data_IF_281058212093
#
_entry.id   IF_281058212093
#
_cell.length_a   1.000
_cell.length_b   1.000
_cell.length_c   1.000
_cell.angle_alpha   90.00
_cell.angle_beta   90.00
_cell.angle_gamma   90.00
#
_symmetry.space_group_name_H-M   'P 1'
#
loop_
_entity.id
_entity.type
_entity.pdbx_description
1 polymer ?
#
# COMPACT_ATOMS: atom_id res chain seq x y z
N UNK A 1 -38.71 27.59 -13.23
CA UNK A 1 -38.98 26.36 -14.66
C UNK A 1 -37.46 26.28 -15.88
N UNK A 2 -36.31 26.67 -15.47
CA UNK A 2 -35.39 26.45 -16.13
C UNK A 2 -34.22 25.64 -15.58
N UNK A 3 -33.97 25.08 -14.26
CA UNK A 3 -32.86 24.70 -13.38
C UNK A 3 -33.49 22.74 -14.02
N UNK A 4 -34.10 22.71 -14.55
CA UNK A 4 -34.29 21.17 -14.58
C UNK A 4 -34.43 20.79 -16.40
N UNK A 5 -33.59 21.78 -16.79
CA UNK A 5 -33.49 21.40 -18.35
C UNK A 5 -31.58 20.48 -18.43
N UNK A 6 -30.90 21.46 -17.50
CA UNK A 6 -29.57 21.14 -17.10
C UNK A 6 -29.18 19.90 -16.79
N UNK A 7 -29.63 19.58 -15.99
CA UNK A 7 -29.43 17.69 -15.63
C UNK A 7 -29.84 17.16 -16.29
N UNK A 8 -30.69 16.86 -16.85
CA UNK A 8 -31.07 15.68 -18.41
C UNK A 8 -29.67 15.70 -19.69
N UNK A 9 -29.20 17.05 -19.81
CA UNK A 9 -28.40 17.41 -20.85
C UNK A 9 -26.91 16.50 -20.78
N UNK A 10 -26.62 16.89 -19.18
CA UNK A 10 -25.30 16.32 -18.81
C UNK A 10 -25.40 15.08 -18.42
N UNK A 11 -26.55 14.51 -17.91
CA UNK A 11 -26.90 13.04 -18.25
C UNK A 11 -26.92 12.39 -19.25
N UNK A 12 -27.14 13.30 -20.76
CA UNK A 12 -27.14 12.74 -21.74
C UNK A 12 -25.80 12.61 -21.95
N UNK A 13 -25.16 13.80 -22.18
CA UNK A 13 -23.86 13.94 -22.80
C UNK A 13 -22.69 12.77 -21.58
N UNK A 14 -23.07 12.35 -20.22
CA UNK A 14 -22.18 11.20 -20.05
C UNK A 14 -22.57 10.02 -20.66
N UNK A 15 -24.05 9.66 -21.30
CA UNK A 15 -24.34 8.28 -21.87
C UNK A 15 -23.39 8.42 -23.35
N UNK A 16 -23.94 9.49 -23.93
CA UNK A 16 -23.30 9.47 -25.41
C UNK A 16 -21.61 9.15 -25.13
N UNK A 17 -20.87 10.03 -24.23
CA UNK A 17 -19.17 9.78 -23.81
C UNK A 17 -18.77 7.95 -23.56
N UNK A 18 -19.81 7.36 -23.05
CA UNK A 18 -19.98 5.94 -23.22
C UNK A 18 -20.46 5.32 -24.28
N UNK A 19 -20.86 5.89 -25.32
CA UNK A 19 -20.96 5.15 -26.89
C UNK A 19 -19.62 5.24 -27.65
N UNK A 20 -18.76 6.21 -27.42
CA UNK A 20 -17.88 6.64 -27.83
C UNK A 20 -16.20 5.41 -28.23
N UNK A 21 -16.49 4.35 -27.42
CA UNK A 21 -15.47 3.22 -27.80
C UNK A 21 -13.99 4.13 -27.33
N UNK A 22 -14.02 5.14 -26.79
CA UNK A 22 -12.52 5.96 -26.21
C UNK A 22 -12.16 5.81 -24.85
N UNK A 23 -13.10 5.04 -24.10
CA UNK A 23 -13.28 4.99 -23.07
C UNK A 23 -12.53 3.57 -22.11
N UNK A 24 -12.41 2.39 -23.10
CA UNK A 24 -11.46 1.61 -22.50
C UNK A 24 -9.91 1.39 -22.72
N UNK A 25 -9.43 2.12 -24.13
CA UNK A 25 -8.37 2.45 -24.00
C UNK A 25 -7.63 3.77 -23.62
N UNK A 26 -8.15 4.27 -23.01
CA UNK A 26 -7.40 5.88 -21.83
C UNK A 26 -7.16 5.30 -20.87
N UNK A 27 -8.39 4.20 -19.89
CA UNK A 27 -8.23 3.52 -19.08
C UNK A 27 -6.99 2.94 -18.77
N UNK A 28 -6.94 1.88 -19.66
CA UNK A 28 -5.75 1.04 -20.18
C UNK A 28 -3.86 1.82 -20.10
N UNK A 29 -4.35 2.75 -20.71
CA UNK A 29 -3.08 3.67 -20.86
C UNK A 29 -2.87 4.17 -19.56
N UNK A 30 -3.64 4.78 -18.60
CA UNK A 30 -3.55 5.19 -17.77
C UNK A 30 -2.94 4.06 -16.39
N UNK A 31 -3.85 2.77 -16.62
CA UNK A 31 -3.29 1.69 -15.56
C UNK A 31 -2.07 0.87 -16.33
N UNK A 32 -1.30 0.78 -17.11
CA UNK A 32 -0.49 0.87 -17.94
C UNK A 32 0.77 0.71 -17.06
N UNK A 33 1.24 1.82 -16.62
CA UNK A 33 2.29 2.25 -15.82
C UNK A 33 2.26 1.12 -14.49
N UNK A 34 1.11 0.98 -13.51
CA UNK A 34 0.62 -0.20 -12.60
C UNK A 34 1.24 -1.47 -12.81
N UNK A 35 0.27 -1.89 -14.22
CA UNK A 35 0.90 -3.16 -14.79
C UNK A 35 2.08 -3.31 -14.80
N UNK A 36 3.20 -2.71 -15.12
CA UNK A 36 4.40 -2.90 -15.23
C UNK A 36 5.10 -2.78 -13.48
N UNK A 37 4.80 -1.92 -12.64
CA UNK A 37 5.14 -1.46 -11.81
C UNK A 37 5.15 -3.27 -10.50
N UNK A 38 4.05 -3.88 -10.70
CA UNK A 38 3.36 -5.11 -10.24
C UNK A 38 3.41 -6.39 -10.53
N UNK A 39 3.84 -6.39 -11.95
CA UNK A 39 4.13 -7.77 -12.52
C UNK A 39 5.76 -8.08 -12.28
N UNK A 40 5.85 -9.23 -11.68
CA UNK A 40 6.74 -10.54 -10.99
C UNK A 40 6.61 -9.89 -9.45
N UNK A 41 5.64 -9.08 -8.91
CA UNK A 41 5.76 -8.55 -7.60
C UNK A 41 4.56 -9.32 -6.52
N UNK A 42 5.61 -9.80 -5.41
CA UNK A 42 5.00 -10.68 -4.13
C UNK A 42 3.85 -10.36 -3.79
N UNK A 43 2.36 -10.00 -3.52
CA UNK A 43 1.61 -9.88 -2.70
C UNK A 43 0.88 -10.43 -1.94
N UNK A 44 0.65 -10.52 -0.60
CA UNK A 44 -0.40 -11.09 0.79
C UNK A 44 -1.39 -10.88 0.65
N UNK A 45 -2.42 -11.56 0.10
CA UNK A 45 -4.33 -11.17 0.93
C UNK A 45 -4.63 -11.76 1.13
N UNK A 46 -5.00 -11.21 2.38
CA UNK A 46 -5.74 -11.68 3.63
C UNK A 46 -7.16 -11.05 3.10
N UNK A 47 -8.04 -11.93 3.02
CA UNK A 47 -9.78 -11.62 3.58
C UNK A 47 -10.25 -12.34 3.81
N UNK A 48 -11.23 -12.04 5.07
CA UNK A 48 -11.82 -12.29 6.18
C UNK A 48 -13.04 -13.54 5.53
N UNK A 49 -13.45 -14.50 6.66
CA UNK A 49 -14.53 -15.29 6.59
C UNK A 49 -15.66 -15.09 5.80
N UNK A 50 -16.28 -13.94 6.19
CA UNK A 50 -17.75 -13.25 5.92
C UNK A 50 -17.93 -13.41 4.19
N UNK A 51 -16.63 -13.35 3.51
CA UNK A 51 -16.36 -13.22 1.60
C UNK A 51 -17.06 -14.52 1.56
N UNK A 52 -16.59 -15.15 1.47
CA UNK A 52 -17.39 -17.00 1.03
C UNK A 52 -18.80 -16.75 1.28
N UNK A 53 -20.12 -16.04 2.07
CA UNK A 53 -21.32 -15.93 1.69
C UNK A 53 -21.76 -14.44 1.18
N UNK A 54 -21.02 -13.39 0.84
CA UNK A 54 -21.46 -12.57 -0.18
C UNK A 54 -21.58 -12.56 -1.66
N UNK A 55 -21.96 -11.64 -2.11
CA UNK A 55 -21.86 -11.12 -3.59
C UNK A 55 -20.73 -11.71 -4.06
N UNK A 56 -20.01 -10.56 -3.49
CA UNK A 56 -18.44 -10.18 -3.87
C UNK A 56 -17.91 -11.28 -3.70
N UNK A 57 -17.97 -12.99 -3.49
CA UNK A 57 -16.87 -14.16 -3.89
C UNK A 57 -16.38 -14.02 -5.03
N UNK A 58 -17.34 -14.07 -6.00
CA UNK A 58 -17.26 -14.25 -7.65
C UNK A 58 -16.42 -12.70 -8.08
N UNK A 59 -16.32 -12.01 -7.61
CA UNK A 59 -15.88 -10.56 -8.25
C UNK A 59 -14.23 -10.79 -7.52
N UNK A 60 -14.33 -10.90 -6.00
CA UNK A 60 -13.36 -11.32 -5.69
C UNK A 60 -11.92 -12.13 -6.46
N UNK A 61 -13.00 -13.59 -7.16
CA UNK A 61 -11.91 -14.15 -7.58
C UNK A 61 -11.61 -14.04 -8.88
N UNK A 62 -12.65 -13.63 -9.46
CA UNK A 62 -11.79 -12.51 -10.61
C UNK A 62 -10.79 -11.26 -10.68
N UNK A 63 -11.27 -10.75 -9.70
CA UNK A 63 -9.45 -9.49 -9.20
C UNK A 63 -8.27 -10.28 -9.10
N UNK A 64 -8.99 -11.30 -8.65
CA UNK A 64 -7.40 -12.22 -8.08
C UNK A 64 -7.05 -13.14 -9.36
N UNK A 65 -7.30 -13.36 -10.07
CA UNK A 65 -7.52 -14.41 -11.36
C UNK A 65 -6.92 -13.32 -12.31
N UNK A 66 -7.49 -11.84 -12.37
CA UNK A 66 -6.89 -10.91 -13.47
C UNK A 66 -5.19 -10.79 -12.71
N UNK A 67 -5.29 -10.52 -11.35
CA UNK A 67 -3.81 -10.12 -10.75
C UNK A 67 -2.84 -11.06 -11.22
N UNK A 68 -3.08 -12.40 -11.45
CA UNK A 68 -2.46 -13.38 -11.55
C UNK A 68 -1.64 -13.45 -12.97
N UNK A 69 -2.66 -13.35 -13.71
CA UNK A 69 -2.68 -13.21 -14.75
C UNK A 69 -1.53 -12.02 -15.67
N UNK A 70 -1.77 -10.75 -14.61
CA UNK A 70 -1.39 -9.59 -15.19
C UNK A 70 0.46 -9.92 -15.13
N UNK A 71 0.54 -10.98 -13.48
CA UNK A 71 1.91 -11.74 -13.28
C UNK A 71 2.27 -10.98 -11.96
N UNK A 72 1.15 -10.88 -11.06
CA UNK A 72 1.77 -10.80 -9.52
C UNK A 72 1.97 -12.46 -9.03
N UNK A 73 2.58 -12.48 -8.04
CA UNK A 73 2.77 -13.40 -7.34
C UNK A 73 1.82 -13.27 -6.05
N UNK A 74 0.54 -14.41 -6.24
CA UNK A 74 -0.20 -14.18 -5.30
C UNK A 74 -0.14 -15.12 -4.09
N UNK A 75 0.07 -15.11 -2.85
CA UNK A 75 -0.18 -15.82 -1.20
C UNK A 75 -1.59 -14.87 -1.05
N UNK A 76 -2.94 -16.20 -0.83
CA UNK A 76 -3.95 -15.84 -0.35
C UNK A 76 -4.02 -16.37 1.24
N UNK A 77 -4.48 -15.58 1.84
CA UNK A 77 -4.73 -16.09 3.66
C UNK A 77 -6.26 -15.83 3.66
N UNK A 78 -7.20 -16.64 3.87
CA UNK A 78 -8.55 -16.34 4.04
C UNK A 78 -8.91 -16.87 5.80
N UNK A 79 -9.54 -15.75 6.16
CA UNK A 79 -10.45 -15.94 7.69
C UNK A 79 -11.52 -17.25 7.71
N UNK A 80 -11.84 -17.53 9.06
CA UNK A 80 -13.12 -18.72 8.60
C UNK A 80 -13.90 -18.33 10.28
N UNK A 81 -13.78 -17.90 10.84
CA UNK A 81 -14.12 -17.31 12.12
C UNK A 81 -15.93 -18.02 12.27
N UNK A 82 -16.29 -17.09 11.17
CA UNK A 82 -17.75 -17.30 11.35
C UNK A 82 -18.22 -19.16 10.46
N UNK A 83 -17.72 -19.34 10.02
CA UNK A 83 -17.96 -20.74 9.19
C UNK A 83 -17.29 -21.63 10.15
N UNK A 84 -16.26 -21.70 11.24
CA UNK A 84 -16.17 -22.31 12.20
C UNK A 84 -16.95 -22.46 13.31
N UNK A 85 -17.56 -21.02 13.58
CA UNK A 85 -18.60 -20.80 14.75
C UNK A 85 -19.58 -21.29 14.33
N UNK A 86 -20.41 -21.48 12.87
CA UNK A 86 -21.53 -22.33 12.71
C UNK A 86 -21.37 -23.66 12.43
N UNK A 87 -20.09 -24.09 12.03
CA UNK A 87 -19.87 -25.47 12.58
C UNK A 87 -19.95 -26.06 13.60
N UNK A 88 -19.69 -25.35 14.23
CA UNK A 88 -19.64 -26.02 16.08
C UNK A 88 -20.80 -25.61 16.76
N UNK A 89 -21.92 -24.53 16.45
CA UNK A 89 -23.34 -24.64 16.54
C UNK A 89 -24.00 -25.78 16.25
N UNK A 90 -23.69 -26.63 14.58
CA UNK A 90 -24.51 -27.59 14.57
C UNK A 90 -23.81 -29.05 15.05
N UNK A 91 -22.82 -28.46 15.86
CA UNK A 91 -22.30 -30.07 16.72
C UNK A 91 -22.93 -29.52 18.15
N UNK A 92 -23.35 -28.67 18.30
CA UNK A 92 -24.06 -28.37 19.59
C UNK A 92 -22.86 -27.96 20.42
N UNK A 93 -21.43 -27.78 19.87
CA UNK A 93 -20.63 -27.28 20.80
C UNK A 93 -20.64 -25.67 21.27
N UNK A 94 -20.55 -25.18 21.99
CA UNK A 94 -20.26 -23.35 22.77
C UNK A 94 -18.85 -23.17 22.37
N UNK A 95 -18.31 -22.04 21.59
CA UNK A 95 -16.76 -21.78 21.39
C UNK A 95 -16.35 -21.03 22.54
N UNK A 96 -15.48 -21.44 23.38
CA UNK A 96 -14.95 -20.65 24.26
C UNK A 96 -13.92 -19.57 23.97
N UNK A 97 -13.95 -17.94 23.89
CA UNK A 97 -13.27 -17.13 23.83
C UNK A 97 -12.89 -16.77 25.58
N UNK A 98 -11.30 -16.25 25.28
CA UNK A 98 -10.74 -15.71 26.42
C UNK A 98 -9.61 -14.62 25.92
N UNK A 99 -9.38 -13.46 26.57
CA UNK A 99 -9.00 -12.41 26.47
C UNK A 99 -7.75 -11.93 27.12
N UNK A 100 -6.36 -11.75 27.04
CA UNK A 100 -5.16 -12.25 27.56
C UNK A 100 -5.18 -10.68 28.18
N UNK A 101 -4.08 -10.47 29.14
CA UNK A 101 -3.92 -9.14 29.70
C UNK A 101 -3.30 -8.16 28.65
N UNK A 102 -2.07 -9.28 28.24
CA UNK A 102 -0.94 -8.66 27.61
C UNK A 102 -1.42 -8.94 26.14
N UNK A 103 -2.94 -9.60 25.68
CA UNK A 103 -3.21 -8.43 24.24
C UNK A 103 -4.16 -8.57 24.45
N UNK A 104 -5.15 -7.33 24.39
CA UNK A 104 -6.33 -7.19 24.04
C UNK A 104 -7.11 -7.83 23.56
N UNK A 105 -7.19 -8.59 22.68
CA UNK A 105 -8.12 -9.30 21.74
C UNK A 105 -8.66 -10.98 22.34
N UNK A 106 -9.87 -11.18 21.99
CA UNK A 106 -10.29 -12.13 22.09
C UNK A 106 -9.91 -13.55 21.43
N UNK A 107 -9.04 -14.51 21.89
CA UNK A 107 -8.40 -15.76 21.57
C UNK A 107 -9.86 -16.58 21.66
N UNK A 108 -9.73 -17.64 20.87
CA UNK A 108 -10.42 -18.77 20.33
C UNK A 108 -9.68 -19.87 21.28
N UNK A 109 -10.07 -20.69 22.75
CA UNK A 109 -9.28 -21.62 22.94
C UNK A 109 -10.29 -22.93 22.29
N UNK A 110 -9.14 -23.42 21.89
CA UNK A 110 -9.09 -24.34 20.70
C UNK A 110 -8.98 -25.97 21.47
N UNK A 111 -10.02 -26.62 21.76
CA UNK A 111 -10.15 -27.54 22.33
C UNK A 111 -10.21 -28.82 21.41
N UNK A 112 -10.07 -30.20 21.53
CA UNK A 112 -10.29 -31.13 20.76
C UNK A 112 -11.29 -30.97 19.45
N UNK A 113 -12.28 -30.98 20.25
CA UNK A 113 -13.62 -31.07 19.18
C UNK A 113 -13.87 -29.59 18.39
N UNK A 114 -13.60 -28.28 19.27
CA UNK A 114 -13.48 -26.96 18.22
C UNK A 114 -12.09 -27.28 16.81
N UNK A 115 -10.67 -28.51 17.26
CA UNK A 115 -9.75 -28.74 16.27
C UNK A 115 -10.49 -29.42 15.44
N UNK A 116 -11.32 -30.21 15.45
CA UNK A 116 -11.98 -31.37 14.58
C UNK A 116 -13.22 -30.21 13.95
N UNK A 117 -13.41 -29.43 14.39
CA UNK A 117 -14.96 -28.36 13.18
C UNK A 117 -13.84 -27.54 12.08
N UNK A 118 -12.89 -27.10 12.96
CA UNK A 118 -11.94 -26.35 12.34
C UNK A 118 -11.11 -26.81 10.73
N UNK A 119 -10.76 -28.36 10.98
CA UNK A 119 -10.38 -29.07 9.69
C UNK A 119 -11.75 -29.83 8.86
N UNK A 120 -12.88 -29.61 9.37
CA UNK A 120 -14.02 -29.48 8.55
C UNK A 120 -14.40 -28.53 7.69
N UNK A 121 -13.96 -27.07 8.07
CA UNK A 121 -14.00 -25.99 7.78
C UNK A 121 -12.91 -25.80 7.01
N UNK A 122 -12.06 -25.72 7.22
CA UNK A 122 -10.66 -25.78 6.20
C UNK A 122 -10.77 -26.64 4.99
N UNK A 123 -11.17 -27.87 5.04
CA UNK A 123 -11.18 -28.81 4.09
C UNK A 123 -12.51 -27.91 2.85
N UNK A 124 -13.64 -27.94 3.49
CA UNK A 124 -14.64 -27.06 2.65
C UNK A 124 -14.31 -25.76 1.66
N UNK A 125 -13.84 -25.01 2.49
CA UNK A 125 -13.27 -23.48 2.37
C UNK A 125 -12.18 -23.27 1.28
N UNK A 126 -11.49 -24.28 1.28
CA UNK A 126 -10.21 -24.90 0.26
C UNK A 126 -10.60 -25.60 -0.95
N UNK A 127 -12.05 -26.51 -0.79
CA UNK A 127 -12.47 -26.80 -2.04
C UNK A 127 -13.22 -26.03 -2.74
N UNK A 128 -13.88 -25.02 -1.80
CA UNK A 128 -14.44 -23.79 -2.45
C UNK A 128 -13.56 -23.08 -3.54
N UNK A 129 -13.04 -22.51 -2.96
CA UNK A 129 -11.46 -21.65 -3.74
C UNK A 129 -11.42 -22.12 -4.95
N UNK A 130 -10.85 -23.34 -4.51
CA UNK A 130 -10.04 -24.42 -6.19
C UNK A 130 -11.08 -24.17 -6.52
N UNK A 131 -12.12 -25.13 -6.09
CA UNK A 131 -13.21 -25.03 -7.80
C UNK A 131 -13.68 -23.65 -8.06
N UNK A 132 -13.68 -22.67 -7.44
CA UNK A 132 -14.02 -21.45 -8.14
C UNK A 132 -13.06 -20.85 -8.91
N UNK A 133 -11.54 -20.85 -8.72
CA UNK A 133 -10.61 -20.77 -9.74
C UNK A 133 -10.19 -21.99 -10.74
N UNK A 134 -10.67 -22.81 -10.66
CA UNK A 134 -10.47 -24.14 -11.64
C UNK A 134 -11.71 -23.26 -12.76
N UNK A 135 -12.85 -23.13 -12.46
CA UNK A 135 -13.64 -23.29 -13.79
C UNK A 135 -13.32 -21.94 -14.41
N UNK A 136 -12.65 -20.78 -14.07
CA UNK A 136 -12.98 -19.15 -14.31
C UNK A 136 -14.10 -19.02 -14.58
N UNK A 137 -14.35 -17.74 -15.25
CA UNK A 137 -15.93 -17.09 -14.69
C UNK A 137 -16.76 -17.29 -16.00
N UNK A 138 -17.48 -17.95 -15.89
CA UNK A 138 -18.73 -18.71 -17.12
C UNK A 138 -19.18 -16.94 -17.99
N UNK A 139 -18.73 -16.66 -19.11
CA UNK A 139 -19.44 -15.69 -19.86
C UNK A 139 -18.63 -14.67 -19.66
N UNK A 140 -17.60 -14.23 -19.16
CA UNK A 140 -16.48 -13.37 -18.69
C UNK A 140 -15.52 -13.76 -19.71
N UNK A 141 -14.56 -12.43 -20.04
CA UNK A 141 -13.41 -12.63 -20.81
C UNK A 141 -12.61 -13.51 -19.76
N UNK A 142 -12.32 -13.62 -18.38
CA UNK A 142 -11.51 -14.78 -17.98
C UNK A 142 -12.28 -16.08 -18.16
N UNK A 143 -13.01 -16.54 -19.08
CA UNK A 143 -13.71 -17.60 -19.15
C UNK A 143 -12.49 -18.75 -19.40
N UNK A 144 -12.22 -19.90 -18.89
CA UNK A 144 -10.85 -20.49 -19.51
C UNK A 144 -9.77 -20.56 -18.65
N UNK A 145 -9.40 -19.14 -17.86
CA UNK A 145 -8.33 -18.82 -17.25
C UNK A 145 -8.08 -20.24 -15.78
N UNK A 146 -7.06 -20.65 -16.21
CA UNK A 146 -6.39 -21.83 -15.59
C UNK A 146 -5.72 -21.50 -14.69
N UNK A 147 -6.23 -21.13 -13.25
CA UNK A 147 -5.35 -20.75 -12.28
C UNK A 147 -5.08 -22.01 -11.46
N UNK A 148 -3.88 -22.78 -11.03
CA UNK A 148 -3.34 -23.71 -10.49
C UNK A 148 -2.75 -23.19 -9.08
N UNK A 149 -3.83 -23.58 -8.00
CA UNK A 149 -3.84 -23.01 -6.54
C UNK A 149 -3.15 -24.16 -5.59
N UNK A 150 -2.01 -23.64 -4.66
CA UNK A 150 -1.85 -24.58 -3.79
C UNK A 150 -1.64 -24.23 -2.78
N UNK A 151 -1.71 -25.55 -1.99
CA UNK A 151 -1.60 -25.54 -0.47
C UNK A 151 -1.08 -26.96 0.27
N UNK A 152 -0.87 -26.42 1.40
CA UNK A 152 -0.03 -27.51 1.96
C UNK A 152 0.96 -26.85 3.48
N UNK A 153 1.69 -27.82 4.01
CA UNK A 153 2.11 -27.68 5.24
C UNK A 153 3.33 -25.94 5.68
N UNK A 154 2.80 -25.17 5.21
CA UNK A 154 4.07 -23.93 4.72
C UNK A 154 4.19 -23.17 6.30
N UNK A 155 3.01 -23.17 7.36
CA UNK A 155 3.40 -22.70 8.53
C UNK A 155 3.16 -23.19 9.63
N UNK A 156 5.01 -23.28 10.22
CA UNK A 156 5.18 -24.15 11.38
C UNK A 156 4.74 -23.16 12.32
N UNK A 157 4.04 -23.73 13.47
CA UNK A 157 3.45 -22.96 15.03
C UNK A 157 4.22 -23.72 15.90
N UNK A 158 3.89 -22.96 16.66
CA UNK A 158 3.94 -23.21 17.93
C UNK A 158 2.75 -23.11 19.23
N UNK A 159 2.61 -23.66 20.20
CA UNK A 159 1.28 -23.70 20.84
C UNK A 159 1.28 -21.91 21.51
N UNK A 160 0.25 -21.44 21.59
CA UNK A 160 0.30 -20.39 22.62
C UNK A 160 0.30 -20.39 24.07
N UNK A 161 -0.17 -21.41 24.50
CA UNK A 161 0.10 -22.28 25.90
C UNK A 161 -0.65 -21.56 27.02
N UNK A 162 -0.18 -21.96 28.02
CA UNK A 162 -1.01 -20.90 29.14
C UNK A 162 -1.05 -20.19 29.53
N UNK A 163 -1.70 -19.12 29.45
CA UNK A 163 -1.74 -17.70 29.88
C UNK A 163 -2.98 -17.12 30.71
N UNK A 164 -2.36 -16.29 31.82
CA UNK A 164 -3.49 -15.92 32.70
C UNK A 164 -4.07 -16.86 33.21
N UNK A 165 -3.58 -18.52 33.72
CA UNK A 165 -4.57 -19.36 34.05
C UNK A 165 -5.48 -20.34 33.36
N UNK A 166 -5.82 -20.02 31.89
CA UNK A 166 -6.19 -20.53 30.72
C UNK A 166 -5.45 -21.56 29.82
N UNK A 167 -5.52 -22.23 29.79
CA UNK A 167 -5.11 -23.41 28.84
C UNK A 167 -5.53 -23.45 27.53
N UNK A 168 -4.83 -22.42 26.35
CA UNK A 168 -5.25 -22.83 25.35
C UNK A 168 -5.33 -23.77 24.09
N UNK A 169 -4.44 -24.89 24.59
CA UNK A 169 -4.84 -26.10 23.97
C UNK A 169 -4.08 -26.30 22.75
N UNK A 170 -5.03 -26.39 21.72
CA UNK A 170 -4.54 -26.48 20.63
C UNK A 170 -4.56 -25.02 19.46
N UNK A 171 -5.01 -23.68 20.50
CA UNK A 171 -4.60 -22.19 19.69
C UNK A 171 -2.89 -22.60 19.98
N UNK A 172 -2.69 -21.80 18.69
CA UNK A 172 -1.18 -21.51 18.84
C UNK A 172 -0.62 -20.31 18.05
N UNK A 173 0.49 -20.08 17.57
CA UNK A 173 1.21 -18.87 17.13
C UNK A 173 2.24 -19.58 16.30
N UNK A 174 2.13 -18.27 14.67
CA UNK A 174 3.46 -18.31 13.79
C UNK A 174 4.62 -18.11 14.10
N UNK A 175 4.87 -19.54 14.50
CA UNK A 175 6.82 -19.55 14.76
C UNK A 175 7.46 -19.22 13.28
N UNK A 176 6.98 -19.91 12.45
CA UNK A 176 8.02 -19.54 11.11
C UNK A 176 7.40 -19.86 9.67
N UNK A 177 7.27 -19.02 8.75
CA UNK A 177 7.11 -19.57 7.54
C UNK A 177 8.24 -20.18 6.81
N UNK A 178 7.68 -21.26 5.67
CA UNK A 178 8.45 -22.23 5.00
C UNK A 178 8.80 -21.08 3.56
N UNK A 179 9.51 -20.18 3.49
CA UNK A 179 9.78 -19.44 2.63
C UNK A 179 9.98 -20.28 1.37
N UNK A 180 11.00 -21.05 1.36
CA UNK A 180 11.46 -21.69 0.40
C UNK A 180 10.43 -22.47 -0.82
N UNK A 181 9.98 -22.89 0.39
CA UNK A 181 8.32 -24.19 -0.39
C UNK A 181 7.37 -23.08 -1.31
N UNK A 182 7.31 -21.89 -0.21
CA UNK A 182 6.31 -21.31 -0.75
C UNK A 182 6.67 -20.02 -2.24
N UNK A 183 7.84 -19.68 -2.46
CA UNK A 183 8.51 -19.04 -3.44
C UNK A 183 8.36 -20.10 -5.00
N UNK A 184 9.33 -21.37 -4.39
CA UNK A 184 9.00 -22.55 -5.95
C UNK A 184 7.95 -22.98 -6.31
N UNK A 185 6.76 -22.46 -5.34
CA UNK A 185 5.39 -22.78 -5.80
C UNK A 185 5.18 -21.62 -6.78
N UNK A 186 5.26 -20.22 -6.71
CA UNK A 186 4.76 -18.73 -7.02
C UNK A 186 5.99 -18.59 -8.22
N UNK A 187 7.18 -19.30 -8.18
CA UNK A 187 7.89 -19.25 -9.58
C UNK A 187 7.67 -19.69 -10.58
N UNK A 188 6.67 -20.89 -10.03
CA UNK A 188 6.12 -21.92 -10.80
C UNK A 188 4.70 -21.29 -11.58
N UNK A 189 4.46 -20.15 -11.23
CA UNK A 189 2.74 -19.94 -11.45
C UNK A 189 2.05 -20.40 -10.71
N UNK A 190 2.08 -20.72 -9.47
CA UNK A 190 0.93 -21.02 -8.70
C UNK A 190 0.42 -19.97 -7.42
N UNK A 191 -0.96 -20.28 -7.36
CA UNK A 191 -1.28 -19.19 -6.64
C UNK A 191 -1.20 -19.83 -5.10
N UNK A 192 -0.34 -19.84 -4.12
CA UNK A 192 -0.35 -20.49 -2.68
C UNK A 192 -1.61 -19.80 -1.59
N UNK A 193 -2.16 -21.12 -1.16
CA UNK A 193 -3.30 -20.62 -0.83
C UNK A 193 -2.99 -21.09 0.78
N UNK A 194 -3.32 -20.30 1.76
CA UNK A 194 -3.09 -20.72 3.51
C UNK A 194 -4.07 -20.16 3.94
N UNK A 195 -4.59 -21.49 4.67
CA UNK A 195 -5.35 -21.41 6.03
C UNK A 195 -4.72 -21.18 6.98
N UNK A 196 -5.76 -20.33 8.40
CA UNK A 196 -4.89 -20.38 9.64
C UNK A 196 -4.58 -21.32 10.15
N UNK A 197 -3.72 -22.29 9.86
CA UNK A 197 -3.63 -23.34 10.90
C UNK A 197 -2.08 -23.98 10.43
N UNK A 198 -1.45 -24.20 11.76
CA UNK A 198 0.14 -24.51 11.57
C UNK A 198 0.24 -25.67 12.55
N UNK A 199 1.53 -26.16 11.94
CA UNK A 199 2.14 -27.90 12.43
C UNK A 199 3.22 -27.55 12.99
N UNK A 200 3.40 -27.79 14.62
CA UNK A 200 4.28 -28.23 15.46
C UNK A 200 5.37 -28.87 14.70
N UNK A 201 6.69 -28.98 15.04
CA UNK A 201 7.91 -30.27 14.90
C UNK A 201 7.25 -31.20 15.35
N UNK A 202 6.12 -31.58 15.86
CA UNK A 202 5.76 -32.94 16.88
C UNK A 202 4.87 -33.35 15.72
N UNK A 203 4.42 -32.62 14.75
CA UNK A 203 3.00 -32.58 13.60
C UNK A 203 1.61 -32.27 14.38
N UNK A 204 1.62 -31.92 15.64
CA UNK A 204 0.48 -31.46 15.79
C UNK A 204 -0.42 -29.83 15.32
N UNK A 205 -1.33 -30.02 15.16
CA UNK A 205 -2.21 -28.95 14.46
C UNK A 205 -2.48 -27.83 15.45
N UNK A 206 -2.40 -27.10 15.01
CA UNK A 206 -3.00 -25.34 15.73
C UNK A 206 -3.39 -24.58 15.27
N UNK A 207 -4.92 -24.05 15.63
CA UNK A 207 -5.38 -22.81 15.00
C UNK A 207 -4.79 -21.68 14.93
N UNK A 208 -4.68 -20.72 14.25
CA UNK A 208 -4.03 -19.62 13.90
C UNK A 208 -4.62 -18.45 14.25
N UNK A 209 -4.43 -17.03 14.17
CA UNK A 209 -5.06 -15.97 13.59
C UNK A 209 -4.51 -15.73 12.34
N UNK A 210 -5.80 -15.33 11.47
CA UNK A 210 -5.05 -15.53 9.73
C UNK A 210 -4.48 -13.98 9.97
N UNK A 211 -4.94 -13.46 10.63
CA UNK A 211 -4.36 -11.91 10.50
C UNK A 211 -2.65 -11.78 10.86
N UNK A 212 -2.66 -12.58 11.85
CA UNK A 212 -1.24 -12.79 11.81
C UNK A 212 0.00 -13.50 11.21
N UNK A 213 -1.12 -15.01 10.34
CA UNK A 213 -0.41 -15.88 9.28
C UNK A 213 -0.27 -15.42 8.27
N UNK A 214 -0.76 -13.96 7.50
CA UNK A 214 -0.65 -12.78 6.44
C UNK A 214 0.43 -11.87 6.93
N UNK A 215 0.29 -11.52 7.87
CA UNK A 215 1.50 -10.16 8.12
C UNK A 215 2.76 -11.54 8.40
N UNK A 216 2.95 -12.65 9.35
CA UNK A 216 3.77 -13.45 9.58
C UNK A 216 4.55 -14.38 7.64
N UNK A 217 3.47 -14.49 7.06
CA UNK A 217 3.97 -14.55 5.40
C UNK A 217 4.24 -13.38 5.04
N UNK A 218 3.92 -11.88 4.50
CA UNK A 218 4.30 -11.21 4.59
C UNK A 218 5.91 -10.86 4.46
N UNK A 219 6.08 -10.73 5.64
CA UNK A 219 7.72 -10.80 6.25
C UNK A 219 8.22 -11.51 6.00
N UNK A 220 8.14 -13.28 6.30
CA UNK A 220 8.91 -13.96 5.89
C UNK A 220 9.08 -14.29 4.59
N UNK A 221 8.66 -13.91 3.45
CA UNK A 221 8.44 -13.56 2.57
C UNK A 221 9.18 -12.17 1.33
N UNK A 222 9.64 -11.37 2.48
CA UNK A 222 9.68 -9.84 1.83
C UNK A 222 9.00 -9.58 0.94
N UNK A 223 7.21 -9.50 1.04
CA UNK A 223 6.22 -9.33 -0.02
C UNK A 223 6.52 -7.70 -0.30
N UNK A 224 5.71 -7.54 -1.24
CA UNK A 224 5.97 -6.16 -1.75
C UNK A 224 4.60 -5.29 -1.68
N UNK A 225 3.15 -6.18 -1.25
CA UNK A 225 2.47 -5.83 -0.78
C UNK A 225 1.67 -6.89 -0.01
N UNK A 226 1.37 -6.39 1.14
CA UNK A 226 0.15 -7.02 2.35
C UNK A 226 -1.32 -6.60 2.19
N UNK A 227 -2.15 -6.95 1.79
CA UNK A 227 -3.20 -6.74 1.27
C UNK A 227 -4.24 -6.98 2.44
N UNK A 228 -4.91 -6.45 3.34
CA UNK A 228 -6.18 -6.72 4.46
C UNK A 228 -7.43 -6.17 3.52
N UNK A 229 -8.64 -7.31 3.02
CA UNK A 229 -9.41 -6.74 2.37
C UNK A 229 -10.74 -7.60 3.45
N UNK A 230 -10.91 -6.93 4.27
CA UNK A 230 -12.01 -6.47 5.40
C UNK A 230 -13.34 -5.72 4.95
N UNK A 231 -14.39 -6.33 5.11
CA UNK A 231 -15.98 -5.80 5.04
C UNK A 231 -16.29 -4.43 6.23
N UNK A 232 -15.52 -4.65 7.09
CA UNK A 232 -15.77 -3.44 7.96
C UNK A 232 -14.62 -2.12 7.70
N UNK A 233 -14.14 -1.96 6.59
CA UNK A 233 -12.91 -0.81 6.18
C UNK A 233 -13.77 0.00 6.55
N UNK A 234 -14.60 0.52 5.81
CA UNK A 234 -15.69 1.94 6.28
C UNK A 234 -15.46 2.16 7.36
N UNK A 235 -15.08 1.50 8.54
CA UNK A 235 -14.87 1.96 10.15
C UNK A 235 -13.82 2.98 10.01
N UNK A 236 -12.73 2.71 8.90
CA UNK A 236 -11.99 3.71 9.34
C UNK A 236 -12.27 5.14 8.49
N UNK A 237 -11.52 5.72 9.09
CA UNK A 237 -11.73 7.47 8.80
C UNK A 237 -11.59 7.58 7.28
N UNK A 238 -12.27 7.80 6.12
CA UNK A 238 -12.20 8.28 4.91
C UNK A 238 -11.17 9.42 4.39
N UNK A 239 -10.87 10.18 5.38
CA UNK A 239 -10.32 11.30 5.67
C UNK A 239 -8.78 10.98 5.31
N UNK A 240 -8.86 9.85 5.79
CA UNK A 240 -7.15 9.07 6.01
C UNK A 240 -7.15 8.29 5.02
N UNK A 241 -5.89 8.73 4.16
CA UNK A 241 -5.47 7.58 2.73
C UNK A 241 -4.38 7.35 2.85
N UNK A 242 -3.26 7.78 4.09
CA UNK A 242 -2.10 7.22 3.46
C UNK A 242 -1.37 7.71 5.39
N UNK A 243 -1.03 6.73 5.87
CA UNK A 243 -0.42 6.52 7.18
C UNK A 243 1.43 5.85 6.85
N UNK A 244 1.95 6.97 7.87
CA UNK A 244 3.77 6.73 7.98
C UNK A 244 3.63 5.50 9.23
N UNK A 245 4.20 4.37 9.55
CA UNK A 245 4.69 3.37 10.61
C UNK A 245 5.34 4.39 11.63
N UNK A 246 5.67 5.23 11.72
CA UNK A 246 5.71 6.59 12.83
C UNK A 246 4.53 6.80 13.33
N UNK A 247 3.75 6.76 12.77
CA UNK A 247 2.44 7.42 13.55
C UNK A 247 1.85 6.15 14.25
N UNK A 248 0.81 6.69 14.74
CA UNK A 248 0.15 6.04 16.20
C UNK A 248 -0.89 4.97 15.74
N UNK A 249 -1.39 3.93 15.48
CA UNK A 249 -2.48 3.12 14.83
C UNK A 249 -3.60 3.53 15.70
N UNK A 250 -3.50 3.64 16.93
CA UNK A 250 -4.53 4.09 17.84
C UNK A 250 -5.28 4.64 17.77
N UNK A 251 -4.99 6.00 16.73
CA UNK A 251 -5.72 7.36 16.50
C UNK A 251 -7.24 7.27 14.87
N UNK A 252 -6.58 5.63 14.64
CA UNK A 252 -7.19 5.18 13.53
C UNK A 252 -8.61 4.74 13.99
N UNK A 253 -9.14 3.91 14.48
CA UNK A 253 -10.32 3.47 14.88
C UNK A 253 -10.60 3.77 16.22
N UNK A 254 -11.99 4.47 16.37
CA UNK A 254 -12.40 5.09 17.62
C UNK A 254 -13.05 3.41 18.21
N UNK A 255 -12.69 2.92 18.97
CA UNK A 255 -13.27 1.42 19.43
C UNK A 255 -14.28 1.87 20.52
N UNK A 256 -15.46 2.10 20.49
CA UNK A 256 -16.79 1.80 20.72
C UNK A 256 -17.19 0.73 20.95
N UNK A 257 -16.81 0.08 21.10
CA UNK A 257 -17.99 -1.37 21.39
C UNK A 257 -16.78 -2.98 21.95
N UNK A 258 -17.39 -3.54 22.13
CA UNK A 258 -17.12 -5.39 21.92
C UNK A 258 -17.44 -5.84 20.63
N UNK A 259 -17.38 -4.98 19.42
CA UNK A 259 -17.81 -5.84 18.37
C UNK A 259 -16.67 -6.62 17.32
N UNK A 260 -16.58 -7.94 17.36
CA UNK A 260 -15.68 -8.82 17.51
C UNK A 260 -15.13 -7.97 15.75
N UNK A 261 -15.74 -7.88 15.06
CA UNK A 261 -15.20 -7.38 13.44
C UNK A 261 -14.69 -5.92 13.94
N UNK A 262 -14.54 -5.10 14.72
CA UNK A 262 -13.66 -3.98 14.94
C UNK A 262 -12.44 -4.47 15.43
N UNK A 263 -12.46 -5.48 16.41
CA UNK A 263 -11.21 -6.11 16.96
C UNK A 263 -10.17 -6.81 16.22
N UNK A 264 -11.06 -7.44 14.95
CA UNK A 264 -10.59 -8.09 13.62
C UNK A 264 -9.62 -7.01 12.66
N UNK A 265 -10.08 -5.87 12.60
CA UNK A 265 -9.86 -4.91 11.69
C UNK A 265 -8.65 -4.34 12.70
N UNK A 266 -9.05 -3.75 13.67
CA UNK A 266 -7.65 -3.24 14.57
C UNK A 266 -6.67 -3.78 14.27
N UNK A 267 -6.85 -5.56 14.30
CA UNK A 267 -5.84 -6.78 14.48
C UNK A 267 -5.28 -6.73 13.50
N UNK A 268 -5.39 -6.06 11.82
CA UNK A 268 -5.46 -5.92 10.41
C UNK A 268 -4.82 -4.93 10.25
N UNK A 269 -5.03 -3.77 11.11
CA UNK A 269 -4.04 -2.37 11.27
C UNK A 269 -2.83 -2.84 12.26
N UNK A 270 -3.05 -3.33 12.95
CA UNK A 270 -1.47 -3.30 14.11
C UNK A 270 -0.52 -4.07 12.99
N UNK A 271 -0.99 -5.30 12.69
CA UNK A 271 -0.51 -6.18 11.77
C UNK A 271 0.40 -5.28 10.39
N UNK A 272 -0.46 -4.88 10.09
CA UNK A 272 -0.13 -3.87 8.80
C UNK A 272 1.38 -3.14 9.24
N UNK A 273 0.99 -2.67 10.27
CA UNK A 273 2.03 -1.24 10.80
C UNK A 273 3.45 -2.14 11.11
N UNK A 274 3.07 -3.29 12.15
CA UNK A 274 4.14 -4.47 11.92
C UNK A 274 4.70 -4.93 11.11
N UNK A 275 4.05 -5.43 9.92
CA UNK A 275 4.90 -6.06 8.90
C UNK A 275 5.43 -4.97 8.08
N UNK A 276 5.12 -4.06 7.80
CA UNK A 276 6.15 -2.33 7.19
C UNK A 276 7.01 -1.93 8.01
N UNK A 277 6.76 -2.46 9.42
CA UNK A 277 8.68 -2.23 10.32
C UNK A 277 9.32 -3.01 10.38
N UNK A 278 8.92 -4.00 9.74
CA UNK A 278 9.58 -5.43 9.40
C UNK A 278 10.14 -5.84 8.19
N UNK A 279 10.49 -4.64 7.27
CA UNK A 279 10.70 -4.21 5.66
C UNK A 279 9.61 -4.93 5.07
N UNK A 280 7.89 -4.99 5.13
CA UNK A 280 6.98 -5.12 3.80
C UNK A 280 7.35 -3.85 3.25
N UNK A 281 6.80 -3.60 1.97
CA UNK A 281 7.01 -2.55 1.30
C UNK A 281 5.44 -1.81 1.51
N UNK A 282 4.36 -2.14 1.81
CA UNK A 282 3.38 -1.06 1.97
C UNK A 282 2.17 -2.40 2.41
N UNK A 283 1.59 -1.63 3.00
CA UNK A 283 0.48 -2.48 3.39
C UNK A 283 -0.88 -1.93 3.50
N UNK A 284 -1.79 -2.53 2.94
CA UNK A 284 -3.07 -1.89 2.43
C UNK A 284 -4.36 -2.34 3.17
N UNK A 285 -5.41 -1.82 3.63
CA UNK A 285 -6.26 -2.39 4.24
C UNK A 285 -7.56 -1.82 3.30
N UNK A 286 -8.21 -2.11 3.04
CA UNK A 286 -9.44 -2.18 1.95
C UNK A 286 -10.80 -2.57 2.39
N UNK A 287 -11.87 -2.03 2.12
CA UNK A 287 -13.15 -2.17 1.95
C UNK A 287 -13.69 -3.03 1.00
N UNK A 288 -13.74 -4.38 1.46
CA UNK A 288 -14.39 -5.49 0.52
C UNK A 288 -15.73 -5.53 0.36
N UNK A 289 -16.55 -4.61 1.05
CA UNK A 289 -18.27 -4.19 -0.07
C UNK A 289 -18.23 -3.18 -0.35
N UNK A 290 -17.31 -2.88 -1.02
CA UNK A 290 -17.15 -2.05 -1.95
C UNK A 290 -16.61 -2.55 -3.45
N UNK A 291 -17.66 -2.62 -4.12
CA UNK A 291 -17.45 -3.15 -5.74
C UNK A 291 -15.89 -2.86 -6.46
N UNK A 292 -15.03 -3.89 -7.06
CA UNK A 292 -14.15 -3.45 -7.27
C UNK A 292 -12.96 -2.66 -6.61
N UNK A 293 -13.24 -3.02 -5.53
CA UNK A 293 -11.93 -2.21 -4.42
C UNK A 293 -10.52 -2.62 -4.52
N UNK A 294 -10.16 -4.07 -4.84
CA UNK A 294 -9.02 -4.48 -4.88
C UNK A 294 -8.49 -3.27 -6.30
N UNK A 295 -9.08 -4.09 -7.00
CA UNK A 295 -8.42 -3.09 -8.50
C UNK A 295 -8.32 -1.75 -8.30
N UNK A 296 -9.19 -1.33 -7.80
CA UNK A 296 -9.36 0.26 -7.78
C UNK A 296 -8.12 0.42 -6.66
N UNK A 297 -7.74 -0.17 -5.70
CA UNK A 297 -6.44 0.52 -4.85
C UNK A 297 -5.14 0.24 -5.73
N UNK A 298 -5.10 -0.85 -6.74
CA UNK A 298 -4.40 -1.52 -7.41
C UNK A 298 -3.81 -0.55 -8.36
N UNK A 299 -4.77 0.02 -9.05
CA UNK A 299 -4.57 0.34 -10.47
C UNK A 299 -5.32 1.76 -10.89
N UNK A 300 -5.63 2.83 -9.53
CA UNK A 300 -6.01 4.04 -9.93
C UNK A 300 -4.83 4.54 -8.57
N UNK A 301 -4.63 6.18 -8.99
CA UNK A 301 -4.01 6.74 -7.91
C UNK A 301 -4.58 7.22 -6.52
N UNK A 302 -5.80 7.11 -6.41
CA UNK A 302 -6.86 7.86 -5.19
C UNK A 302 -6.40 6.28 -4.20
N UNK A 303 -6.37 5.43 -5.12
CA UNK A 303 -6.98 4.31 -4.45
C UNK A 303 -7.95 3.98 -4.12
N UNK A 304 -8.12 2.98 -3.16
CA UNK A 304 -9.72 3.12 -2.15
C UNK A 304 -9.88 2.60 -0.59
N UNK A 305 -8.61 2.74 -0.10
CA UNK A 305 -8.29 1.88 1.11
C UNK A 305 -7.42 2.56 1.82
N UNK A 306 -6.94 2.34 3.02
CA UNK A 306 -5.70 3.10 3.84
C UNK A 306 -4.30 1.97 3.77
N UNK A 307 -3.49 3.21 3.20
CA UNK A 307 -2.16 2.79 2.44
C UNK A 307 -1.54 2.90 4.11
N UNK A 308 -0.72 2.26 4.82
CA UNK A 308 0.67 1.81 6.00
C UNK A 308 1.26 1.35 4.89
N UNK A 309 2.84 2.81 5.12
CA UNK A 309 4.14 3.02 4.87
C UNK A 309 4.98 2.82 5.52
N UNK A 310 6.29 2.45 5.07
CA UNK A 310 7.56 2.36 6.15
C UNK A 310 8.34 3.83 6.41
N UNK A 311 7.69 4.79 5.23
CA UNK A 311 8.02 6.08 4.82
C UNK A 311 9.18 6.48 4.49
N UNK A 312 9.53 5.02 4.28
CA UNK A 312 11.28 5.11 3.71
C UNK A 312 11.34 4.58 2.22
N UNK A 313 10.23 3.94 1.35
CA UNK A 313 9.92 4.18 -0.10
C UNK A 313 9.49 5.27 -0.57
N UNK A 314 9.50 6.40 -0.01
CA UNK A 314 10.06 7.29 -0.90
C UNK A 314 11.41 7.34 -1.47
N UNK A 315 11.89 6.49 -2.56
CA UNK A 315 13.30 5.92 -2.98
C UNK A 315 13.47 7.54 -3.93
N UNK A 316 13.97 8.28 -2.64
CA UNK A 316 14.78 9.72 -3.40
C UNK A 316 16.17 9.40 -4.03
N UNK A 317 16.05 9.08 -5.71
CA UNK A 317 17.09 9.01 -6.26
C UNK A 317 17.05 9.67 -7.26
N UNK A 318 18.54 10.09 -8.24
CA UNK A 318 18.85 10.13 -9.64
C UNK A 318 17.72 10.34 -10.65
N UNK A 319 17.50 11.03 -11.18
CA UNK A 319 16.99 11.40 -12.10
C UNK A 319 17.39 10.51 -13.40
N UNK A 320 16.61 9.53 -13.87
CA UNK A 320 17.03 9.18 -15.51
C UNK A 320 16.73 9.97 -16.33
N UNK A 321 17.44 9.74 -17.97
CA UNK A 321 16.26 10.03 -18.72
C UNK A 321 15.28 9.83 -19.15
N UNK A 322 15.09 8.39 -18.89
CA UNK A 322 13.11 8.48 -19.34
C UNK A 322 12.45 9.24 -18.49
N UNK A 323 12.88 9.51 -16.93
CA UNK A 323 12.32 10.61 -16.02
C UNK A 323 11.75 12.28 -16.71
N UNK A 324 11.94 12.31 -17.85
CA UNK A 324 12.10 13.86 -18.20
C UNK A 324 10.94 14.13 -18.81
N UNK A 325 10.20 13.27 -19.24
CA UNK A 325 8.82 13.54 -19.42
C UNK A 325 7.86 13.42 -18.16
N UNK A 326 8.07 12.74 -17.51
CA UNK A 326 7.07 13.02 -15.98
C UNK A 326 7.60 14.72 -15.16
N UNK A 327 9.18 14.23 -15.21
CA UNK A 327 9.86 15.92 -14.72
C UNK A 327 8.83 17.20 -15.18
N UNK A 328 8.54 17.45 -16.78
CA UNK A 328 8.32 18.22 -17.49
C UNK A 328 6.55 18.30 -17.18
N UNK A 329 6.23 16.74 -17.27
CA UNK A 329 4.43 17.32 -16.63
C UNK A 329 4.37 17.98 -15.37
N UNK A 330 4.93 17.18 -14.12
CA UNK A 330 5.33 17.63 -13.20
C UNK A 330 5.38 19.32 -12.54
N UNK A 331 6.26 20.18 -13.51
CA UNK A 331 7.04 21.48 -13.59
C UNK A 331 5.72 22.27 -14.12
N UNK A 332 4.98 21.58 -15.13
CA UNK A 332 4.52 22.59 -16.11
C UNK A 332 3.44 23.41 -15.50
N UNK A 333 2.90 23.06 -14.85
CA UNK A 333 1.75 23.78 -13.97
C UNK A 333 2.33 24.83 -13.40
N UNK A 334 3.52 24.64 -12.75
CA UNK A 334 4.52 25.65 -11.72
C UNK A 334 5.17 26.71 -12.73
N UNK A 335 5.37 26.79 -13.87
CA UNK A 335 5.75 26.99 -14.95
C UNK A 335 4.47 28.33 -15.21
N UNK A 336 3.44 27.52 -15.67
CA UNK A 336 2.40 28.50 -16.25
C UNK A 336 2.16 29.76 -15.25
N UNK A 337 1.86 28.80 -13.96
CA UNK A 337 1.60 29.60 -12.59
C UNK A 337 2.68 30.79 -12.28
N UNK A 338 3.58 30.62 -13.18
CA UNK A 338 5.09 31.62 -12.64
C UNK A 338 5.67 31.07 -11.47
N UNK A 339 5.14 30.22 -10.97
CA UNK A 339 6.43 29.77 -9.52
C UNK A 339 7.47 29.28 -10.32
N UNK A 340 7.99 28.82 -11.39
CA UNK A 340 9.23 27.75 -11.92
C UNK A 340 9.94 28.89 -12.91
N UNK A 341 10.78 28.88 -13.41
CA UNK A 341 11.38 29.35 -14.61
C UNK A 341 11.17 28.10 -15.53
N UNK A 342 10.90 28.55 -16.84
CA UNK A 342 10.47 27.98 -17.85
C UNK A 342 11.80 26.76 -17.94
N UNK A 343 11.75 25.46 -18.49
CA UNK A 343 12.81 24.72 -18.96
C UNK A 343 12.59 24.03 -20.16
N UNK A 344 13.70 23.83 -21.23
CA UNK A 344 12.88 23.08 -22.08
C UNK A 344 13.28 21.57 -21.62
N UNK A 345 12.55 20.73 -22.59
CA UNK A 345 12.82 19.75 -22.66
C UNK A 345 14.97 19.08 -22.61
N UNK A 346 15.72 19.90 -23.77
CA UNK A 346 16.96 20.06 -23.90
C UNK A 346 18.01 20.21 -22.88
N UNK A 347 17.36 21.38 -21.69
CA UNK A 347 17.66 21.85 -20.36
C UNK A 347 17.71 20.57 -19.61
N UNK A 348 16.94 20.05 -19.73
CA UNK A 348 16.35 18.71 -18.39
C UNK A 348 17.09 17.53 -19.07
N UNK A 349 17.09 17.36 -20.24
CA UNK A 349 17.64 16.05 -20.29
C UNK A 349 19.18 16.32 -20.46
N UNK A 350 20.11 17.52 -20.31
CA UNK A 350 21.74 17.87 -20.11
C UNK A 350 21.32 17.98 -18.36
N UNK A 351 20.70 18.55 -17.89
CA UNK A 351 21.06 18.81 -16.42
C UNK A 351 20.48 17.47 -15.74
N UNK A 352 19.43 16.57 -16.03
CA UNK A 352 18.53 15.30 -15.38
C UNK A 352 19.97 14.66 -14.26
N UNK A 353 20.80 14.66 -14.35
CA UNK A 353 21.78 13.99 -13.50
C UNK A 353 21.61 14.89 -12.38
N UNK A 354 21.33 16.30 -12.13
CA UNK A 354 21.15 17.15 -10.81
C UNK A 354 19.76 17.07 -10.24
N UNK A 355 19.17 16.81 -10.89
CA UNK A 355 17.53 16.21 -11.07
C UNK A 355 17.31 14.70 -9.53
N UNK A 356 16.81 15.50 -8.18
CA UNK A 356 16.13 13.82 -7.39
C UNK A 356 14.71 13.95 -7.34
N UNK A 357 14.33 12.41 -7.70
CA UNK A 357 12.74 12.33 -7.90
C UNK A 357 12.23 11.38 -6.27
N UNK A 358 11.11 11.35 -6.22
CA UNK A 358 10.38 10.51 -5.48
C UNK A 358 8.84 10.16 -6.80
N UNK A 359 9.64 8.76 -6.95
CA UNK A 359 8.91 8.13 -7.31
C UNK A 359 7.99 7.16 -6.69
N UNK A 360 6.80 7.36 -7.10
CA UNK A 360 5.46 6.47 -6.51
C UNK A 360 4.98 5.44 -8.26
N UNK A 361 4.98 4.22 -8.26
CA UNK A 361 4.06 3.17 -8.67
C UNK A 361 4.03 3.32 -10.57
N UNK A 362 5.52 4.04 -10.58
CA UNK A 362 6.02 4.72 -12.31
C UNK A 362 5.97 6.07 -12.33
N UNK A 363 5.31 6.35 -11.03
CA UNK A 363 4.97 7.87 -11.93
C UNK A 363 5.80 9.18 -10.61
N UNK A 364 6.55 9.89 -11.16
CA UNK A 364 7.05 11.22 -10.51
C UNK A 364 5.97 11.95 -9.57
N UNK A 365 6.31 11.95 -8.35
CA UNK A 365 5.18 13.05 -7.51
C UNK A 365 5.64 13.88 -6.76
N UNK A 366 7.37 14.20 -6.70
CA UNK A 366 8.10 15.34 -6.27
C UNK A 366 9.09 14.89 -7.41
N UNK A 367 9.88 16.11 -7.52
CA UNK A 367 11.23 16.29 -8.08
C UNK A 367 11.59 17.74 -7.36
N UNK A 368 13.04 17.86 -7.47
CA UNK A 368 14.32 18.94 -7.30
C UNK A 368 15.48 18.86 -7.62
N UNK A 369 15.89 20.19 -8.16
CA UNK A 369 17.43 19.52 -8.36
C UNK A 369 18.26 20.44 -7.31
N UNK A 370 19.43 19.92 -7.38
CA UNK A 370 20.75 19.99 -6.67
C UNK A 370 21.68 20.76 -7.13
N UNK A 371 22.13 21.70 -7.74
CA UNK A 371 23.34 22.60 -8.38
C UNK A 371 24.46 22.61 -7.52
N UNK A 372 25.52 22.24 -7.31
CA UNK A 372 26.99 22.44 -6.73
C UNK A 372 27.88 23.66 -7.18
N UNK A 373 27.96 24.32 -6.62
CA UNK A 373 28.67 25.75 -6.94
C UNK A 373 30.29 25.51 -6.01
N UNK A 374 30.62 24.37 -5.49
CA UNK A 374 31.85 24.07 -4.28
C UNK A 374 31.55 24.70 -3.31
N UNK A 375 31.73 25.66 -2.44
CA UNK A 375 31.51 26.24 -1.25
C UNK A 375 29.71 25.89 -0.95
N UNK A 376 28.93 26.27 -1.73
CA UNK A 376 27.83 26.64 -1.81
C UNK A 376 26.51 25.69 -3.23
N UNK A 377 25.36 25.30 -2.21
CA UNK A 377 24.65 24.46 -3.77
C UNK A 377 23.61 25.22 -3.55
N UNK A 378 22.91 25.44 -5.01
CA UNK A 378 21.53 26.15 -5.19
C UNK A 378 19.96 24.16 -5.50
N UNK A 379 19.18 24.64 -4.29
CA UNK A 379 17.99 23.54 -4.08
C UNK A 379 17.51 24.76 -5.26
N UNK A 380 17.11 23.69 -6.43
CA UNK A 380 16.26 24.71 -7.56
C UNK A 380 15.03 23.79 -7.68
N UNK A 381 13.77 24.38 -8.49
CA UNK A 381 12.99 23.55 -9.24
C UNK A 381 11.84 22.00 -8.23
N UNK A 382 12.30 22.71 -7.02
CA UNK A 382 11.26 21.63 -5.78
C UNK A 382 9.39 22.02 -6.73
N UNK A 383 9.20 20.67 -6.78
CA UNK A 383 8.05 20.71 -7.45
C UNK A 383 7.17 18.88 -7.11
N UNK A 384 6.04 19.49 -6.30
CA UNK A 384 5.10 18.19 -5.90
C UNK A 384 4.02 18.12 -6.31
N UNK A 385 3.53 16.85 -6.86
CA UNK A 385 2.40 16.75 -7.67
C UNK A 385 1.34 16.76 -6.76
N UNK A 386 0.32 17.93 -6.82
CA UNK A 386 -1.00 18.66 -6.18
C UNK A 386 -1.64 17.26 -5.59
N UNK A 387 -1.90 16.05 -5.48
CA UNK A 387 -2.54 15.20 -4.78
C UNK A 387 -1.67 15.15 -4.12
N UNK A 388 -0.57 15.12 -3.83
CA UNK A 388 0.36 14.69 -2.86
C UNK A 388 1.16 15.93 -1.65
N UNK A 389 0.54 17.07 -2.01
CA UNK A 389 0.74 18.76 -1.65
C UNK A 389 0.54 18.20 -0.15
N UNK A 390 1.11 18.68 1.01
CA UNK A 390 0.75 18.68 2.57
C UNK A 390 1.01 17.13 3.07
N UNK A 391 1.72 15.75 2.33
CA UNK A 391 1.98 15.10 2.78
C UNK A 391 3.29 14.14 3.17
N UNK A 392 4.84 16.13 3.07
CA UNK A 392 5.36 15.89 3.77
C UNK A 392 6.63 15.42 2.59
N UNK A 393 6.20 15.38 1.37
CA UNK A 393 7.26 15.06 0.22
C UNK A 393 8.18 16.39 -0.38
N UNK A 394 7.83 17.21 -0.11
CA UNK A 394 8.56 18.60 -0.32
C UNK A 394 9.70 18.56 1.22
N UNK A 395 9.25 17.97 2.24
CA UNK A 395 10.13 18.41 3.07
C UNK A 395 11.36 17.06 3.21
N UNK A 396 10.83 15.83 3.07
CA UNK A 396 11.74 14.56 2.75
C UNK A 396 12.67 14.77 1.37
N UNK A 397 12.43 15.62 0.62
CA UNK A 397 13.35 16.03 -0.66
C UNK A 397 14.31 16.89 -0.45
N UNK A 398 13.85 17.92 0.58
CA UNK A 398 14.55 18.88 1.04
C UNK A 398 15.71 18.22 1.88
N UNK A 399 15.38 17.87 3.11
CA UNK A 399 16.15 16.77 4.08
C UNK A 399 17.39 15.89 3.54
N UNK A 400 16.60 15.34 2.06
CA UNK A 400 17.53 14.56 1.83
C UNK A 400 18.75 15.04 1.00
N UNK A 401 18.10 16.54 0.13
CA UNK A 401 19.38 17.13 -0.46
C UNK A 401 20.37 17.76 0.43
N UNK A 402 19.76 18.50 1.79
CA UNK A 402 20.69 18.86 2.85
C UNK A 402 21.64 18.14 3.46
N UNK A 403 21.08 16.50 3.61
CA UNK A 403 22.29 15.43 3.39
C UNK A 403 23.34 15.47 2.72
N UNK A 404 22.79 15.27 1.25
CA UNK A 404 23.89 15.60 0.07
C UNK A 404 24.35 16.31 -0.15
N UNK A 405 24.18 17.30 -0.20
CA UNK A 405 24.95 18.90 -0.03
C UNK A 405 26.36 19.21 1.26
N UNK A 406 25.70 18.53 2.48
CA UNK A 406 26.83 18.16 3.75
C UNK A 406 27.73 17.12 3.16
N UNK A 407 27.45 16.30 2.19
CA UNK A 407 28.49 15.01 1.68
C UNK A 407 29.03 15.50 0.64
N UNK A 408 28.58 16.44 -0.10
CA UNK A 408 29.67 17.18 -0.93
C UNK A 408 30.58 18.38 -0.44
N UNK A 409 30.10 18.58 0.93
CA UNK A 409 31.16 19.08 1.29
C UNK A 409 30.58 21.27 1.28
N UNK A 410 29.34 21.38 0.73
CA UNK A 410 29.25 22.63 0.55
C UNK A 410 28.74 23.18 2.18
N UNK A 411 29.12 24.31 2.38
CA UNK A 411 28.85 25.33 3.80
C UNK A 411 27.42 26.02 3.44
N UNK A 412 26.94 25.57 2.52
CA UNK A 412 25.43 26.92 2.13
C UNK A 412 24.59 25.89 1.42
N UNK A 413 23.28 25.93 1.73
CA UNK A 413 22.26 25.65 0.51
C UNK A 413 21.50 27.17 0.44
N UNK A 414 21.22 27.30 -0.72
CA UNK A 414 20.64 28.07 -1.06
C UNK A 414 19.54 27.93 -2.07
N UNK A 415 18.43 28.90 -2.02
CA UNK A 415 17.31 28.85 -2.91
C UNK A 415 16.92 30.37 -3.27
N UNK A 416 15.95 30.35 -4.78
CA UNK A 416 15.47 31.42 -5.47
C UNK A 416 13.98 31.27 -5.09
N UNK A 417 13.51 32.35 -4.82
CA UNK A 417 11.79 31.94 -4.51
C UNK A 417 11.31 33.37 -4.38
N UNK A 418 10.09 33.35 -4.68
CA UNK A 418 9.35 34.43 -5.16
C UNK A 418 7.46 33.86 -4.56
N UNK A 419 7.34 32.76 -4.28
CA UNK A 419 6.35 32.39 -3.84
C UNK A 419 6.30 31.84 -2.31
N UNK A 420 7.37 30.69 -1.95
CA UNK A 420 7.67 29.74 -1.16
C UNK A 420 8.31 29.88 -0.38
N UNK A 421 8.35 31.40 0.05
CA UNK A 421 9.50 32.12 1.03
C UNK A 421 9.18 31.38 2.44
N UNK A 422 7.99 31.87 2.96
CA UNK A 422 7.21 31.40 4.19
C UNK A 422 7.88 29.69 4.78
N UNK A 423 7.66 28.89 3.45
CA UNK A 423 7.72 27.80 3.72
C UNK A 423 9.08 26.72 3.81
N UNK A 424 10.00 28.17 3.12
CA UNK A 424 11.57 27.93 3.39
C UNK A 424 12.17 28.19 5.03
N UNK A 425 11.40 29.24 5.32
CA UNK A 425 11.71 29.80 6.66
C UNK A 425 11.23 28.52 8.01
N UNK A 426 10.16 28.31 7.56
CA UNK A 426 9.50 27.14 8.37
C UNK A 426 10.97 26.02 8.51
N UNK A 427 11.27 25.82 7.33
CA UNK A 427 12.40 24.68 7.17
C UNK A 427 13.91 25.20 7.61
N UNK A 428 13.83 25.86 8.04
CA UNK A 428 14.97 27.01 9.22
C UNK A 428 16.10 27.48 7.94
N UNK A 429 15.54 27.77 6.70
CA UNK A 429 15.66 29.19 5.75
C UNK A 429 15.77 30.27 6.54
N UNK A 430 16.82 31.29 6.12
CA UNK A 430 16.83 32.67 6.43
C UNK A 430 16.77 33.79 5.21
N UNK A 431 15.95 34.80 5.39
CA UNK A 431 16.12 35.25 3.77
C UNK A 431 17.31 36.38 4.42
N UNK A 432 18.61 36.59 3.01
CA UNK A 432 19.63 36.69 2.95
C UNK A 432 19.73 37.40 1.64
N UNK A 433 19.49 39.12 1.70
CA UNK A 433 19.44 39.59 0.01
C UNK A 433 21.06 39.49 -0.16
N UNK A 434 21.84 39.29 0.68
CA UNK A 434 23.46 40.20 0.53
C UNK A 434 24.43 38.47 0.40
N UNK A 435 23.37 37.40 0.34
CA UNK A 435 24.10 35.80 0.08
C UNK A 435 25.53 35.94 -0.51
N UNK A 436 26.25 35.44 -0.47
CA UNK A 436 27.56 35.26 -1.33
C UNK A 436 26.96 33.06 -2.29
N UNK A 437 26.31 34.00 -3.37
CA UNK A 437 25.78 33.04 -4.42
C UNK A 437 26.75 33.80 -5.49
N UNK A 438 27.02 32.56 -6.45
CA UNK A 438 27.31 32.30 -7.45
C UNK A 438 27.12 33.63 -8.70
N UNK A 439 28.17 34.55 -8.87
CA UNK A 439 27.55 36.15 -9.74
C UNK A 439 27.15 34.91 -11.30
N UNK A 440 27.11 34.24 -11.92
CA UNK A 440 26.02 33.64 -12.78
C UNK A 440 25.19 33.88 -12.50
N UNK A 441 24.66 33.05 -11.09
CA UNK A 441 23.65 32.87 -10.96
C UNK A 441 22.94 34.20 -10.15
N UNK A 442 23.40 35.10 -9.66
CA UNK A 442 22.58 36.54 -9.09
C UNK A 442 22.21 37.35 -10.77
N UNK A 443 23.27 37.16 -11.74
CA UNK A 443 23.36 37.97 -12.85
C UNK A 443 22.21 37.55 -13.66
N UNK A 444 21.67 36.04 -13.24
CA UNK A 444 20.19 34.99 -14.22
C UNK A 444 18.93 35.34 -13.50
N UNK A 445 19.21 36.23 -12.42
CA UNK A 445 18.04 36.56 -11.39
C UNK A 445 16.63 37.59 -11.76
N UNK A 446 16.48 37.28 -13.10
CA UNK A 446 15.67 38.28 -13.59
C UNK A 446 14.24 38.48 -13.57
N UNK A 447 13.60 37.50 -12.64
CA UNK A 447 12.68 37.72 -11.47
C UNK A 447 12.62 38.73 -10.39
N UNK A 448 13.73 39.06 -9.87
CA UNK A 448 14.33 39.47 -8.37
C UNK A 448 13.66 38.53 -7.45
N UNK A 449 13.63 37.52 -7.55
CA UNK A 449 13.75 36.35 -6.61
C UNK A 449 14.14 36.44 -5.11
N UNK A 450 13.56 36.32 -4.44
CA UNK A 450 14.32 36.81 -3.12
C UNK A 450 15.36 35.09 -2.43
N UNK A 451 16.66 35.81 -2.18
CA UNK A 451 17.55 34.66 -1.66
C UNK A 451 17.23 34.15 -0.42
N UNK A 452 16.97 32.53 0.10
CA UNK A 452 17.47 32.42 1.27
C UNK A 452 18.68 31.14 1.22
N UNK A 453 18.86 31.39 2.66
CA UNK A 453 20.07 30.93 3.09
C UNK A 453 19.79 29.27 4.25
N UNK A 454 20.42 28.56 4.09
CA UNK A 454 20.41 27.53 4.49
C UNK A 454 21.97 27.08 5.01
N UNK A 455 22.24 27.48 6.46
CA UNK A 455 24.05 26.95 6.94
C UNK A 455 23.82 25.63 6.79
N UNK A 456 24.89 24.77 6.12
CA UNK A 456 25.30 23.48 6.41
C UNK A 456 26.20 22.80 7.71
N UNK A 457 26.83 23.90 8.50
CA UNK A 457 27.96 23.53 9.35
C UNK A 457 27.09 23.20 10.31
N UNK A 458 27.70 21.40 11.03
CA UNK A 458 27.42 20.71 11.75
C UNK A 458 26.91 22.01 13.35
#
# INVERSE_FOLDING_TARGET
>A
MTDRIDASDKHRDELKSQQNGEWPIDWLRQTSPYINTHRGKTFVIWFGGDIFNASGFETLVHDLTLLSHLGVKLVLVHGMRLQVDKELQKRHISPVFNTTNSEKQQLRVTDADALTAIRSVISELRCQLESAFSVGLPNSPMSGAQISIASGNFIVAKPYGIRDGVDFQHTGEVRRIRKQSIQALLDAGMVVLLSPVGYSRTGDMFNLLSEDVAMHTAIGLGADKLMYLHQHGSAIDNSIREISVSDNPASLINPTGSDTNLQSLQTAIESSFKACRMGVGRSHIVDATQRDALLRELFTRDGSGLLIDSGDYDNIRVADPINVNDIIELITPLIEDGTLLPRTKQDLEREIRNFYIIEREGSVICCASLDNYGDSAELACLAVHPDFRASGKASDMLQHLVKLARRQQCNTLFVLSTRSGDWFIEQGFQEDPQASIPTARRTANRRRSKIYTLALSD
#
